data_IF_280141569661
#
_entry.id   IF_280141569661
#
_cell.length_a   1.000
_cell.length_b   1.000
_cell.length_c   1.000
_cell.angle_alpha   90.00
_cell.angle_beta   90.00
_cell.angle_gamma   90.00
#
_symmetry.space_group_name_H-M   'P 1'
#
loop_
_entity.id
_entity.type
_entity.pdbx_description
1 polymer ?
#
# COMPACT_ATOMS: atom_id res chain seq x y z
N UNK A 1 7.86 56.91 0.87
CA UNK A 1 9.59 57.97 0.83
C UNK A 1 10.03 58.50 -0.55
N UNK A 2 10.09 59.71 -0.18
CA UNK A 2 10.22 60.36 -1.66
C UNK A 2 11.91 60.72 -1.26
N UNK A 3 12.49 60.98 -2.58
CA UNK A 3 13.66 61.59 -3.19
C UNK A 3 14.04 61.29 -4.56
N UNK A 4 13.61 62.16 -5.38
CA UNK A 4 13.91 63.26 -5.93
C UNK A 4 15.31 63.50 -5.60
N UNK A 5 16.43 63.61 -6.91
CA UNK A 5 17.38 64.51 -6.78
C UNK A 5 18.36 64.13 -8.70
N UNK A 6 18.00 65.61 -8.82
CA UNK A 6 18.42 65.86 -10.27
C UNK A 6 20.07 65.77 -10.28
N UNK A 7 20.73 65.31 -11.29
CA UNK A 7 22.01 66.07 -12.23
C UNK A 7 21.93 66.19 -13.37
N UNK A 8 22.13 67.39 -14.18
CA UNK A 8 21.81 67.92 -15.34
C UNK A 8 23.64 67.69 -14.91
N UNK A 9 24.12 67.44 -15.90
CA UNK A 9 25.36 67.68 -17.04
C UNK A 9 25.08 67.80 -18.54
N UNK A 10 25.01 68.96 -18.84
CA UNK A 10 25.32 69.09 -20.11
C UNK A 10 26.53 68.80 -20.77
N UNK A 11 26.35 68.11 -21.84
CA UNK A 11 27.42 68.33 -22.54
C UNK A 11 27.52 67.93 -24.45
N UNK A 12 27.48 68.93 -25.34
CA UNK A 12 27.95 68.08 -26.29
C UNK A 12 26.88 68.06 -27.32
N UNK A 13 26.25 67.85 -28.12
CA UNK A 13 25.80 67.83 -29.36
C UNK A 13 26.65 67.43 -30.39
N UNK A 14 27.01 66.70 -30.36
CA UNK A 14 27.25 65.34 -31.27
C UNK A 14 26.90 64.88 -31.89
N UNK A 15 26.32 65.19 -33.89
CA UNK A 15 25.36 64.38 -34.50
C UNK A 15 26.02 62.87 -34.46
N UNK A 16 24.61 62.26 -34.79
CA UNK A 16 24.71 60.88 -34.74
C UNK A 16 25.70 60.16 -36.02
N UNK A 17 26.74 59.79 -35.16
CA UNK A 17 27.72 59.05 -35.73
C UNK A 17 27.55 57.57 -36.25
N UNK A 18 27.58 57.66 -37.55
CA UNK A 18 27.62 55.96 -37.98
C UNK A 18 25.59 55.99 -38.95
N UNK A 19 25.15 56.90 -39.30
CA UNK A 19 24.77 57.15 -40.92
C UNK A 19 25.69 55.73 -41.21
N UNK A 20 25.26 54.31 -41.45
CA UNK A 20 26.35 53.70 -42.76
C UNK A 20 25.91 54.77 -43.96
N UNK A 21 26.50 55.76 -44.56
CA UNK A 21 26.78 56.27 -45.50
C UNK A 21 27.46 55.13 -46.58
N UNK A 22 26.87 54.24 -47.02
CA UNK A 22 27.08 53.46 -48.50
C UNK A 22 28.08 54.52 -49.15
N UNK A 23 29.15 54.73 -49.09
CA UNK A 23 30.30 55.71 -49.91
C UNK A 23 29.65 54.58 -51.72
N UNK A 24 29.18 55.47 -52.05
CA UNK A 24 28.93 54.78 -52.98
C UNK A 24 30.14 55.14 -53.97
N UNK A 25 31.34 55.50 -53.91
CA UNK A 25 32.43 55.99 -54.51
C UNK A 25 33.35 54.75 -54.93
N UNK A 26 32.76 53.63 -53.77
CA UNK A 26 33.11 52.27 -53.48
C UNK A 26 32.84 51.24 -54.52
N UNK A 27 31.54 51.81 -54.70
CA UNK A 27 30.93 50.95 -55.90
C UNK A 27 31.03 51.30 -57.36
N UNK A 28 31.20 52.35 -57.62
CA UNK A 28 32.07 52.88 -58.92
C UNK A 28 33.31 53.35 -58.73
N UNK A 29 34.26 52.86 -58.67
CA UNK A 29 35.27 53.21 -58.58
C UNK A 29 36.17 51.71 -59.31
N UNK A 30 35.80 50.46 -58.63
CA UNK A 30 35.95 49.12 -59.39
C UNK A 30 35.20 48.11 -58.79
N UNK A 31 34.27 47.70 -59.71
CA UNK A 31 33.51 46.39 -59.36
C UNK A 31 34.31 45.41 -58.92
N UNK A 32 35.09 45.16 -59.63
CA UNK A 32 36.08 44.27 -58.98
C UNK A 32 36.80 43.73 -57.88
N UNK A 33 37.16 44.83 -57.08
CA UNK A 33 37.37 45.09 -55.47
C UNK A 33 36.06 44.46 -55.12
N UNK A 34 34.85 45.43 -55.08
CA UNK A 34 33.84 45.08 -54.30
C UNK A 34 33.03 43.54 -54.50
N UNK A 35 33.40 43.18 -55.49
CA UNK A 35 33.19 41.35 -56.26
C UNK A 35 33.99 40.14 -54.88
N UNK A 36 35.44 40.90 -55.05
CA UNK A 36 36.08 40.04 -54.22
C UNK A 36 35.45 40.13 -52.74
N UNK A 37 35.16 41.45 -52.39
CA UNK A 37 35.31 41.54 -51.26
C UNK A 37 33.74 40.87 -50.50
N UNK A 38 32.88 41.36 -51.79
CA UNK A 38 31.51 40.32 -51.49
C UNK A 38 31.29 39.14 -51.66
N UNK A 39 32.19 38.21 -52.01
CA UNK A 39 32.55 37.12 -52.63
C UNK A 39 33.03 36.30 -51.30
N UNK A 40 34.56 36.98 -50.69
CA UNK A 40 34.87 36.47 -49.29
C UNK A 40 33.95 36.67 -48.10
N UNK A 41 32.53 37.60 -48.42
CA UNK A 41 31.98 37.83 -47.12
C UNK A 41 30.70 36.52 -47.17
N UNK A 42 29.99 36.31 -48.38
CA UNK A 42 29.53 35.80 -48.56
C UNK A 42 30.08 34.03 -48.72
N UNK A 43 31.11 33.98 -48.95
CA UNK A 43 31.83 32.62 -48.42
C UNK A 43 31.94 32.44 -47.64
N UNK A 44 32.53 33.13 -46.15
CA UNK A 44 32.97 33.15 -44.81
C UNK A 44 31.71 32.77 -43.60
N UNK A 45 30.55 33.84 -44.45
CA UNK A 45 28.96 34.20 -43.71
C UNK A 45 28.26 33.11 -44.16
N UNK A 46 28.32 32.50 -45.13
CA UNK A 46 27.40 31.02 -45.25
C UNK A 46 27.41 30.17 -43.94
N UNK A 47 29.06 29.85 -44.22
CA UNK A 47 29.61 28.78 -43.63
C UNK A 47 29.06 29.46 -41.94
N UNK A 48 29.69 30.30 -41.04
CA UNK A 48 29.05 31.20 -39.92
C UNK A 48 27.39 30.87 -39.72
N UNK A 49 26.82 31.15 -40.83
CA UNK A 49 25.05 31.52 -40.44
C UNK A 49 24.87 30.10 -40.49
N UNK A 50 24.92 28.74 -41.95
CA UNK A 50 24.77 27.38 -41.15
C UNK A 50 25.16 27.15 -40.02
N UNK A 51 26.43 27.27 -39.04
CA UNK A 51 26.73 27.02 -37.89
C UNK A 51 25.36 27.78 -36.94
N UNK A 52 25.00 28.69 -36.91
CA UNK A 52 23.76 28.86 -36.42
C UNK A 52 22.58 28.57 -36.05
N UNK A 53 22.19 28.26 -37.18
CA UNK A 53 20.53 27.59 -37.77
C UNK A 53 20.74 26.03 -37.00
N UNK A 54 22.16 25.11 -37.21
CA UNK A 54 22.32 23.66 -36.74
C UNK A 54 22.05 24.20 -34.88
N UNK A 55 22.65 25.05 -34.79
CA UNK A 55 22.63 25.30 -33.30
C UNK A 55 21.32 25.54 -32.58
N UNK A 56 20.44 26.37 -33.72
CA UNK A 56 19.27 26.49 -32.55
C UNK A 56 18.42 25.18 -32.87
N UNK A 57 18.23 24.42 -33.69
CA UNK A 57 17.84 23.11 -34.12
C UNK A 57 18.15 22.36 -33.12
N UNK A 58 19.69 22.04 -32.58
CA UNK A 58 19.98 21.44 -31.16
C UNK A 58 19.22 21.86 -30.20
N UNK A 59 19.33 23.38 -29.92
CA UNK A 59 18.72 23.85 -28.42
C UNK A 59 17.20 23.10 -28.71
N UNK A 60 16.67 23.35 -29.79
CA UNK A 60 15.42 22.83 -29.65
C UNK A 60 15.28 21.05 -29.21
N UNK A 61 15.90 20.30 -29.83
CA UNK A 61 16.07 18.92 -29.64
C UNK A 61 16.22 18.83 -28.00
N UNK A 62 16.94 19.69 -27.48
CA UNK A 62 17.53 19.44 -25.80
C UNK A 62 16.38 19.84 -25.10
N UNK A 63 15.93 20.87 -25.19
CA UNK A 63 14.66 21.28 -24.70
C UNK A 63 13.30 20.07 -24.62
N UNK A 64 13.44 19.60 -25.76
CA UNK A 64 12.46 18.57 -25.99
C UNK A 64 12.81 16.89 -25.14
N UNK A 65 13.98 17.34 -24.95
CA UNK A 65 15.07 15.82 -24.17
C UNK A 65 14.75 16.38 -22.78
N UNK A 66 14.79 17.13 -22.33
CA UNK A 66 14.44 17.45 -21.24
C UNK A 66 13.33 17.63 -20.61
N UNK A 67 12.30 18.20 -21.36
CA UNK A 67 11.02 17.78 -20.47
C UNK A 67 10.53 16.74 -20.80
N UNK A 68 10.85 15.74 -21.83
CA UNK A 68 10.51 14.47 -22.05
C UNK A 68 11.37 14.10 -20.64
N UNK A 69 12.88 14.14 -19.92
CA UNK A 69 13.13 13.02 -19.13
C UNK A 69 13.29 14.00 -17.57
N UNK A 70 12.33 15.23 -17.57
CA UNK A 70 11.19 15.62 -16.56
C UNK A 70 9.98 14.26 -16.26
N UNK A 71 9.64 14.78 -17.22
CA UNK A 71 8.10 13.54 -17.25
C UNK A 71 8.16 12.68 -17.21
N UNK A 72 9.34 11.92 -17.61
CA UNK A 72 9.82 10.29 -16.92
C UNK A 72 10.07 10.33 -15.26
N UNK A 73 10.78 11.74 -14.95
CA UNK A 73 11.21 11.42 -13.21
C UNK A 73 9.86 11.72 -12.55
N UNK A 74 9.02 12.56 -12.87
CA UNK A 74 7.28 12.45 -12.32
C UNK A 74 6.39 11.13 -12.31
N UNK A 75 6.88 10.70 -13.51
CA UNK A 75 6.52 8.95 -13.73
C UNK A 75 6.98 7.67 -13.00
N UNK A 76 7.96 8.38 -12.32
CA UNK A 76 8.85 7.54 -11.79
C UNK A 76 8.96 7.63 -10.43
N UNK A 77 8.78 8.92 -10.18
CA UNK A 77 8.15 9.11 -8.50
C UNK A 77 6.87 8.65 -8.17
N UNK A 78 6.27 9.32 -9.05
CA UNK A 78 4.35 8.99 -8.72
C UNK A 78 4.61 7.26 -8.55
N UNK A 79 5.16 6.63 -9.68
CA UNK A 79 5.26 4.52 -9.58
C UNK A 79 5.70 4.36 -8.07
N UNK A 80 6.53 5.50 -7.64
CA UNK A 80 7.88 4.72 -6.28
C UNK A 80 6.51 5.28 -5.09
N UNK A 81 5.80 6.15 -4.77
CA UNK A 81 5.43 6.62 -3.99
C UNK A 81 3.52 5.52 -4.15
N UNK A 82 3.60 5.56 -5.21
CA UNK A 82 2.09 4.60 -5.11
C UNK A 82 2.46 3.12 -4.73
N UNK A 83 3.84 2.71 -5.25
CA UNK A 83 3.76 1.08 -4.93
C UNK A 83 4.44 0.94 -3.48
N UNK A 84 4.39 1.93 -2.75
CA UNK A 84 5.40 1.73 -1.37
C UNK A 84 3.78 1.63 -0.70
N UNK A 85 2.60 2.84 -1.12
CA UNK A 85 1.27 3.01 -0.64
C UNK A 85 0.60 1.19 -0.65
N UNK A 86 0.29 0.71 -1.87
CA UNK A 86 0.35 -0.34 -2.26
C UNK A 86 1.00 -1.62 -1.89
N UNK A 87 2.21 -1.51 -1.51
CA UNK A 87 2.86 -2.08 -0.29
C UNK A 87 2.83 -2.39 1.23
N UNK A 88 2.49 -0.97 1.57
CA UNK A 88 1.90 -0.84 2.86
C UNK A 88 0.53 -1.26 3.23
N UNK A 89 -0.62 -1.32 2.34
CA UNK A 89 -1.77 -1.72 1.99
C UNK A 89 -1.93 -3.09 2.33
N UNK A 90 -1.05 -3.63 1.36
CA UNK A 90 -1.07 -5.35 1.13
C UNK A 90 -0.37 -5.81 2.36
N UNK A 91 0.82 -5.21 3.23
CA UNK A 91 0.89 -5.17 4.45
C UNK A 91 0.25 -5.52 5.32
N UNK A 92 -0.74 -4.79 5.65
CA UNK A 92 -1.87 -4.31 6.46
C UNK A 92 -2.51 -5.30 6.48
N UNK A 93 -3.46 -5.43 5.54
CA UNK A 93 -4.41 -6.43 4.65
C UNK A 93 -3.89 -7.57 5.45
N UNK A 94 -2.78 -8.51 4.95
CA UNK A 94 -2.30 -9.56 5.84
C UNK A 94 -1.87 -9.64 6.97
N UNK A 95 -1.85 -8.78 7.83
CA UNK A 95 -1.57 -8.53 9.59
C UNK A 95 -2.84 -8.80 9.49
N UNK A 96 -3.94 -7.85 9.30
CA UNK A 96 -5.01 -8.32 9.78
C UNK A 96 -6.11 -9.30 9.23
N UNK A 97 -6.01 -10.44 8.40
CA UNK A 97 -5.80 -11.77 7.56
C UNK A 97 -5.40 -12.32 8.50
N UNK A 98 -4.36 -12.42 9.09
CA UNK A 98 -3.42 -13.42 9.90
C UNK A 98 -3.95 -13.15 11.14
N UNK A 99 -4.09 -12.16 11.89
CA UNK A 99 -4.73 -11.60 13.17
C UNK A 99 -6.18 -12.51 13.15
N UNK A 100 -6.80 -12.25 11.97
CA UNK A 100 -8.16 -12.78 12.19
C UNK A 100 -8.49 -14.71 12.22
N UNK A 101 -7.23 -14.77 11.28
CA UNK A 101 -7.24 -16.49 11.53
C UNK A 101 -6.89 -17.03 12.43
N UNK A 102 -5.87 -16.33 13.32
CA UNK A 102 -5.49 -16.61 14.76
C UNK A 102 -6.78 -16.39 16.03
N UNK A 103 -7.17 -15.58 16.07
CA UNK A 103 -8.21 -15.38 16.59
C UNK A 103 -9.46 -16.21 16.35
N UNK A 104 -9.86 -16.85 15.14
CA UNK A 104 -10.75 -18.28 14.88
C UNK A 104 -9.65 -19.34 15.18
N UNK A 105 -8.41 -19.45 15.21
CA UNK A 105 -8.03 -20.46 15.62
C UNK A 105 -7.66 -21.00 16.98
N UNK A 106 -7.97 -19.58 18.04
CA UNK A 106 -7.75 -19.60 19.34
C UNK A 106 -9.33 -19.82 20.11
N UNK A 107 -10.34 -19.46 19.04
CA UNK A 107 -11.58 -19.33 19.77
C UNK A 107 -12.42 -21.12 19.27
N UNK A 108 -11.23 -21.69 18.05
CA UNK A 108 -11.49 -23.06 18.16
C UNK A 108 -11.21 -23.56 18.91
N UNK A 109 -9.59 -23.80 19.55
CA UNK A 109 -9.12 -24.13 20.58
C UNK A 109 -9.76 -24.03 21.84
N UNK A 110 -10.29 -22.95 22.26
CA UNK A 110 -11.13 -22.83 23.32
C UNK A 110 -12.31 -23.79 23.20
N UNK A 111 -13.33 -23.85 22.28
CA UNK A 111 -14.30 -24.83 21.53
C UNK A 111 -13.65 -26.29 22.21
N UNK A 112 -12.68 -26.46 21.66
CA UNK A 112 -12.02 -27.80 21.84
C UNK A 112 -12.20 -28.66 23.32
N UNK A 113 -11.02 -27.32 23.75
CA UNK A 113 -10.89 -27.82 25.59
C UNK A 113 -12.20 -27.91 26.20
N UNK A 114 -13.13 -27.42 25.87
CA UNK A 114 -14.27 -27.13 26.54
C UNK A 114 -14.90 -28.90 26.37
N UNK A 115 -15.09 -28.66 24.83
CA UNK A 115 -15.36 -30.19 24.84
C UNK A 115 -14.79 -31.72 25.26
N UNK A 116 -13.51 -31.66 25.54
CA UNK A 116 -12.58 -32.51 25.72
C UNK A 116 -13.23 -32.47 27.56
N UNK A 117 -13.31 -31.47 28.35
CA UNK A 117 -13.10 -31.32 29.58
C UNK A 117 -14.98 -31.79 29.75
N UNK A 118 -16.07 -31.58 28.83
CA UNK A 118 -16.83 -32.05 29.48
C UNK A 118 -16.94 -33.54 29.04
N UNK A 119 -16.40 -34.40 28.24
CA UNK A 119 -16.46 -35.64 27.62
C UNK A 119 -15.11 -36.32 29.08
N UNK A 120 -14.29 -35.64 29.49
CA UNK A 120 -13.26 -36.57 30.47
C UNK A 120 -14.67 -36.19 31.81
N UNK A 121 -15.38 -35.09 32.30
CA UNK A 121 -16.07 -35.21 33.18
C UNK A 121 -16.76 -36.14 32.97
N UNK A 122 -17.65 -36.60 32.15
CA UNK A 122 -18.58 -37.49 31.62
C UNK A 122 -17.88 -39.42 31.67
N UNK A 123 -16.83 -39.63 30.99
CA UNK A 123 -16.16 -40.67 31.49
C UNK A 123 -15.63 -40.87 32.85
N UNK A 124 -15.15 -39.59 33.75
CA UNK A 124 -15.28 -40.26 35.33
C UNK A 124 -16.39 -40.41 36.01
N UNK A 125 -17.77 -39.60 35.56
CA UNK A 125 -18.58 -39.62 36.03
C UNK A 125 -19.40 -41.18 35.65
N UNK A 126 -19.24 -41.78 34.65
CA UNK A 126 -19.91 -42.82 34.50
C UNK A 126 -18.35 -44.24 34.98
N UNK A 127 -17.52 -43.72 35.16
CA UNK A 127 -16.74 -44.92 36.00
C UNK A 127 -16.81 -45.08 37.51
N UNK A 128 -17.13 -43.79 37.99
CA UNK A 128 -17.01 -43.82 39.30
C UNK A 128 -19.19 -44.42 39.55
N UNK A 129 -19.53 -44.40 38.82
CA UNK A 129 -20.98 -44.79 38.54
C UNK A 129 -20.97 -46.22 38.73
N UNK A 130 -20.30 -46.82 37.58
CA UNK A 130 -20.33 -48.05 37.89
C UNK A 130 -19.61 -49.03 39.17
N UNK A 131 -18.54 -48.65 39.64
CA UNK A 131 -17.56 -48.88 40.75
C UNK A 131 -18.94 -48.55 41.99
N UNK A 132 -19.58 -47.45 41.77
CA UNK A 132 -20.37 -47.34 43.10
C UNK A 132 -21.70 -48.54 43.15
N UNK A 133 -22.12 -48.49 41.41
CA UNK A 133 -23.50 -49.86 41.27
C UNK A 133 -22.35 -51.53 41.91
N UNK A 134 -20.76 -51.77 41.63
CA UNK A 134 -20.29 -52.73 41.86
C UNK A 134 -20.46 -52.97 43.51
N UNK A 135 -20.16 -51.81 44.09
CA UNK A 135 -19.92 -51.59 45.66
C UNK A 135 -21.13 -51.97 46.33
N UNK A 136 -22.49 -51.66 45.82
CA UNK A 136 -23.73 -51.62 46.21
C UNK A 136 -24.17 -52.38 45.57
N UNK A 137 -23.99 -53.35 45.06
CA UNK A 137 -24.31 -54.64 44.56
C UNK A 137 -23.39 -55.42 45.43
N UNK A 138 -22.36 -55.97 46.16
CA UNK A 138 -21.34 -55.90 46.52
C UNK A 138 -22.06 -56.17 47.80
N UNK A 139 -22.16 -55.08 48.65
CA UNK A 139 -22.57 -55.06 50.06
C UNK A 139 -23.81 -55.73 50.14
N UNK A 140 -25.08 -55.46 48.99
CA UNK A 140 -26.56 -56.08 48.90
C UNK A 140 -26.10 -57.65 49.20
N UNK A 141 -25.49 -58.25 48.46
CA UNK A 141 -24.99 -59.54 48.50
C UNK A 141 -24.52 -60.15 49.77
N UNK A 142 -23.47 -59.00 50.67
CA UNK A 142 -23.27 -59.66 51.67
C UNK A 142 -24.50 -59.03 52.67
N UNK A 143 -25.52 -58.73 52.43
CA UNK A 143 -26.07 -57.60 53.83
C UNK A 143 -27.67 -59.03 53.45
N UNK A 144 -28.22 -59.28 52.52
CA UNK A 144 -29.41 -60.17 52.24
C UNK A 144 -29.39 -61.14 52.56
N UNK A 145 -30.53 -60.69 53.73
CA UNK A 145 -31.11 -61.69 54.90
C UNK A 145 -32.40 -62.03 54.34
N UNK A 146 -33.24 -63.07 55.08
CA UNK A 146 -34.69 -63.54 54.86
C UNK A 146 -35.24 -62.24 55.38
N UNK A 147 -34.82 -61.79 56.24
CA UNK A 147 -35.67 -60.38 56.61
C UNK A 147 -35.47 -59.48 55.48
N UNK A 148 -34.52 -58.99 55.08
CA UNK A 148 -34.91 -57.97 54.45
C UNK A 148 -34.94 -58.08 52.59
N UNK A 149 -35.23 -59.77 52.53
CA UNK A 149 -35.82 -60.03 51.56
C UNK A 149 -37.59 -59.59 51.50
N UNK A 150 -38.09 -60.42 52.44
CA UNK A 150 -39.33 -59.89 52.49
C UNK A 150 -39.60 -58.99 52.74
N UNK A 151 -39.03 -58.03 53.29
CA UNK A 151 -38.82 -56.68 53.31
C UNK A 151 -39.13 -55.81 52.30
N UNK A 152 -38.07 -56.16 51.27
CA UNK A 152 -38.04 -55.61 50.22
C UNK A 152 -38.97 -55.99 48.92
N UNK A 153 -39.28 -57.42 48.95
CA UNK A 153 -41.00 -57.74 48.79
C UNK A 153 -42.14 -57.21 48.68
N UNK A 154 -42.09 -57.08 50.11
CA UNK A 154 -43.90 -56.23 50.67
C UNK A 154 -43.45 -54.96 49.76
N UNK A 155 -42.52 -54.35 49.88
CA UNK A 155 -42.51 -52.87 49.29
C UNK A 155 -42.96 -53.11 47.98
N UNK A 156 -41.96 -54.02 47.01
CA UNK A 156 -42.21 -53.70 45.71
C UNK A 156 -43.64 -53.98 45.45
N UNK A 157 -44.68 -54.83 46.32
CA UNK A 157 -46.24 -55.20 45.98
C UNK A 157 -46.62 -54.36 46.08
N UNK A 158 -46.59 -53.61 47.31
CA UNK A 158 -47.30 -51.99 47.48
C UNK A 158 -46.67 -50.92 46.37
N UNK A 159 -45.83 -50.87 46.36
CA UNK A 159 -45.30 -50.03 44.87
C UNK A 159 -46.18 -50.65 43.51
N UNK A 160 -46.55 -51.70 42.91
CA UNK A 160 -46.95 -52.51 42.22
C UNK A 160 -48.53 -51.63 42.27
N UNK A 161 -49.17 -52.23 43.78
CA UNK A 161 -50.22 -51.45 43.65
C UNK A 161 -50.94 -50.15 43.44
N UNK A 162 -50.19 -49.19 44.05
CA UNK A 162 -49.95 -47.86 43.81
C UNK A 162 -50.20 -47.25 42.26
N UNK A 163 -49.06 -48.07 41.34
CA UNK A 163 -48.69 -48.18 39.70
C UNK A 163 -50.46 -48.25 39.49
N UNK A 164 -50.65 -49.58 39.75
CA UNK A 164 -51.92 -49.94 39.43
C UNK A 164 -53.26 -48.51 39.42
N UNK A 165 -53.54 -48.44 40.59
CA UNK A 165 -54.28 -47.22 41.22
C UNK A 165 -53.99 -45.63 40.28
N UNK A 166 -52.80 -45.35 39.83
CA UNK A 166 -52.57 -44.15 39.35
C UNK A 166 -53.01 -44.91 37.49
N UNK A 167 -53.46 -46.00 37.12
CA UNK A 167 -53.40 -46.08 35.72
C UNK A 167 -54.95 -46.46 35.33
N UNK A 168 -55.84 -46.77 36.57
CA UNK A 168 -57.25 -47.01 36.41
C UNK A 168 -57.66 -45.53 36.38
#
# INVERSE_FOLDING_TARGET
MKNLTDSFLSLGQWPLAGSFGFNTDILATNPINLSVVFGVLIFFGKGVCASCLLRDGAIEQLEKARARFQKVEMEAEQFRVNGYSGIEQERLNLINSTSKTLEQLENYKNETVLFEQQRAINEVRQRVFQQALQGALGALNSCLNNELHLRTISTNIGLFGAMKEITD
#
